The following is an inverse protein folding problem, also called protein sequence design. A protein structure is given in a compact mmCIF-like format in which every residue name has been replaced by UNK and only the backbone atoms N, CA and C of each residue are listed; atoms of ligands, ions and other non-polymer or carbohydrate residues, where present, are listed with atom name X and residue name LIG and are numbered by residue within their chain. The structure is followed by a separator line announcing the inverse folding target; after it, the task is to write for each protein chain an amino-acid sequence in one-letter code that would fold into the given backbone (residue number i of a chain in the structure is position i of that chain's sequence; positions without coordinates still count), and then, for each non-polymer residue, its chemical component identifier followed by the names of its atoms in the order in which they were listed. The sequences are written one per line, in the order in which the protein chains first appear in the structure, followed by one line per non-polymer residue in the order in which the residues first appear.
data_IF_087220240482
#
_entry.id   IF_087220240482
#
_cell.length_a   1.000
_cell.length_b   1.000
_cell.length_c   1.000
_cell.angle_alpha   90.00
_cell.angle_beta   90.00
_cell.angle_gamma   90.00
#
_symmetry.space_group_name_H-M   'P 1'
#
loop_
_entity.id
_entity.type
_entity.pdbx_description
1 polymer ?
#
# COMPACT_ATOMS: atom_id res chain seq x y z
N UNK A 1 -18.84 12.24 5.51
CA UNK A 1 -18.04 10.67 5.04
C UNK A 1 -16.89 11.21 4.01
N UNK A 2 -15.88 11.23 5.27
CA UNK A 2 -14.76 11.37 4.86
C UNK A 2 -14.50 10.24 3.67
N UNK A 3 -14.29 10.35 2.67
CA UNK A 3 -13.51 9.26 1.51
C UNK A 3 -12.25 9.14 1.71
N UNK A 4 -11.62 8.38 2.81
CA UNK A 4 -10.57 7.84 2.98
C UNK A 4 -10.25 7.87 1.29
N UNK A 5 -9.17 8.61 1.18
CA UNK A 5 -8.19 8.60 -0.03
C UNK A 5 -7.22 7.39 0.46
N UNK A 6 -7.47 6.43 0.17
CA UNK A 6 -5.96 5.43 0.21
C UNK A 6 -5.33 5.65 -0.73
N UNK A 7 -4.45 5.85 -0.80
CA UNK A 7 -3.40 6.00 -1.35
C UNK A 7 -3.28 4.53 -2.30
N UNK A 8 -3.27 4.47 -3.47
CA UNK A 8 -3.52 3.42 -4.67
C UNK A 8 -2.56 2.81 -4.72
N UNK A 9 -2.20 1.81 -3.75
CA UNK A 9 -0.63 0.90 -3.41
C UNK A 9 -0.31 -0.03 -5.13
N UNK A 10 0.85 0.65 -5.44
CA UNK A 10 1.21 -0.01 -6.15
C UNK A 10 2.56 -0.07 -5.89
N UNK A 11 2.45 -1.34 -6.58
CA UNK A 11 3.89 -2.39 -6.22
C UNK A 11 5.60 -1.83 -6.62
N UNK A 12 5.17 -0.59 -8.05
CA UNK A 12 5.94 -0.15 -8.87
C UNK A 12 6.94 0.90 -7.75
N UNK A 13 5.72 1.50 -6.41
CA UNK A 13 6.40 2.48 -6.12
C UNK A 13 7.49 1.99 -4.62
N UNK A 14 7.26 0.45 -4.50
CA UNK A 14 7.98 0.09 -3.83
C UNK A 14 9.48 -0.99 -4.24
N UNK A 15 10.06 -0.37 -5.81
CA UNK A 15 10.79 -0.82 -6.46
C UNK A 15 11.32 0.00 -6.54
N UNK A 16 13.10 0.26 -6.10
CA UNK A 16 14.17 1.12 -5.70
C UNK A 16 15.16 1.41 -6.68
N UNK A 17 15.17 0.01 -7.62
CA UNK A 17 16.69 0.11 -7.85
C UNK A 17 17.64 0.97 -9.09
N UNK A 18 15.95 1.22 -9.71
CA UNK A 18 16.57 2.06 -10.45
C UNK A 18 17.19 3.76 -10.05
N UNK A 19 16.56 4.14 -9.04
CA UNK A 19 17.51 5.07 -8.31
C UNK A 19 18.57 4.55 -7.67
N UNK A 20 18.85 3.35 -7.05
CA UNK A 20 20.32 2.91 -6.39
C UNK A 20 21.02 2.89 -7.62
N UNK A 21 20.64 2.36 -8.58
CA UNK A 21 22.05 2.73 -9.97
C UNK A 21 22.42 3.76 -10.70
N UNK A 22 21.05 4.29 -10.58
CA UNK A 22 21.79 6.12 -10.53
C UNK A 22 22.49 6.67 -9.75
N UNK A 23 22.47 6.38 -8.49
CA UNK A 23 23.22 7.11 -7.45
C UNK A 23 24.89 6.22 -7.69
N UNK A 24 24.73 5.33 -7.96
CA UNK A 24 25.87 4.01 -8.13
C UNK A 24 26.85 4.84 -9.26
N UNK A 25 25.83 5.34 -10.51
CA UNK A 25 26.71 5.44 -11.77
C UNK A 25 27.19 7.32 -11.75
N UNK A 26 26.10 8.13 -10.72
CA UNK A 26 26.23 9.31 -10.02
C UNK A 26 28.29 9.17 -9.32
N UNK A 27 28.20 8.56 -8.88
CA UNK A 27 29.35 7.81 -7.81
C UNK A 27 30.49 7.19 -8.92
N UNK A 28 30.41 6.50 -9.54
CA UNK A 28 31.39 6.30 -10.31
C UNK A 28 31.79 7.07 -11.28
N UNK A 29 30.59 7.53 -12.21
CA UNK A 29 31.57 8.65 -12.93
C UNK A 29 31.74 10.14 -12.48
N UNK A 30 31.71 10.46 -10.87
CA UNK A 30 32.81 11.05 -10.09
C UNK A 30 32.80 12.64 -10.44
N UNK A 31 31.93 13.79 -10.90
CA UNK A 31 31.95 14.72 -11.30
C UNK A 31 30.77 15.82 -10.58
N UNK A 32 29.89 15.17 -10.04
CA UNK A 32 28.59 15.97 -9.15
C UNK A 32 28.72 15.94 -7.64
N UNK A 33 29.07 16.18 -6.49
CA UNK A 33 28.47 15.74 -5.20
C UNK A 33 26.99 15.94 -4.57
N UNK A 34 26.55 17.37 -5.48
CA UNK A 34 25.63 17.88 -5.36
C UNK A 34 24.65 17.09 -5.97
N UNK A 35 24.86 16.19 -7.14
CA UNK A 35 23.74 15.69 -7.39
C UNK A 35 23.32 14.26 -6.82
N UNK A 36 24.83 13.83 -6.34
CA UNK A 36 24.79 12.39 -5.42
C UNK A 36 23.99 13.01 -4.32
N UNK A 37 23.69 13.72 -3.74
CA UNK A 37 23.35 13.97 -2.02
C UNK A 37 21.82 14.42 -2.87
N UNK A 38 21.51 15.10 -3.54
CA UNK A 38 20.17 15.36 -4.03
C UNK A 38 19.06 13.84 -4.27
N UNK A 39 20.20 12.77 -5.45
CA UNK A 39 19.49 11.92 -5.55
C UNK A 39 18.91 10.82 -4.42
N UNK A 40 20.26 10.91 -3.27
CA UNK A 40 19.90 10.22 -2.14
C UNK A 40 18.87 10.82 -1.67
N UNK A 41 18.55 11.73 -1.27
CA UNK A 41 17.45 12.73 -0.56
C UNK A 41 16.23 12.18 -1.42
N UNK A 42 15.93 12.40 -2.21
CA UNK A 42 15.00 11.62 -2.96
C UNK A 42 14.85 10.22 -3.01
N UNK A 43 15.30 9.75 -2.68
CA UNK A 43 15.60 8.17 -2.58
C UNK A 43 15.08 7.65 -0.97
N UNK A 44 14.91 8.41 -0.25
CA UNK A 44 14.99 8.44 1.21
C UNK A 44 13.34 9.09 1.56
N UNK A 45 12.83 9.97 0.85
CA UNK A 45 11.73 10.88 0.50
C UNK A 45 10.67 9.61 -0.31
N UNK A 46 11.39 8.89 -0.76
CA UNK A 46 10.53 7.81 -1.58
C UNK A 46 10.14 6.82 -0.39
N UNK A 47 11.44 6.40 0.27
CA UNK A 47 11.36 5.38 1.47
C UNK A 47 10.06 5.33 2.14
N UNK A 48 10.12 6.82 2.82
CA UNK A 48 8.91 7.24 3.63
C UNK A 48 7.81 7.43 2.85
N UNK A 49 7.73 8.00 1.75
CA UNK A 49 6.68 7.73 1.18
C UNK A 49 5.80 6.08 1.48
N UNK A 50 6.96 5.50 0.80
CA UNK A 50 6.31 4.08 0.97
C UNK A 50 6.42 3.29 2.40
N UNK A 51 6.73 3.99 3.32
CA UNK A 51 6.73 3.33 4.75
C UNK A 51 5.10 4.00 5.08
N UNK A 52 4.86 5.33 5.12
CA UNK A 52 3.51 5.73 5.12
C UNK A 52 2.26 5.18 4.50
N UNK A 53 2.88 4.83 2.84
CA UNK A 53 1.44 3.85 2.49
C UNK A 53 1.39 2.18 2.68
N UNK A 54 2.65 1.76 3.82
CA UNK A 54 2.41 0.12 4.08
C UNK A 54 2.00 0.87 5.54
N UNK A 55 1.91 1.63 6.55
CA UNK A 55 1.07 1.84 7.56
C UNK A 55 -0.21 2.43 7.65
N UNK A 56 -0.89 2.59 6.37
CA UNK A 56 -2.19 3.12 5.77
C UNK A 56 -2.83 2.19 5.74
N UNK A 57 -2.34 0.59 5.21
CA UNK A 57 -2.99 0.26 4.64
C UNK A 57 -3.71 -1.11 6.01
N UNK A 58 -5.06 -0.93 6.01
CA UNK A 58 -6.04 -1.58 5.87
C UNK A 58 -5.88 -3.58 6.78
N UNK A 59 -5.90 -3.89 7.91
CA UNK A 59 -5.78 -5.12 8.22
C UNK A 59 -4.44 -5.26 8.67
N UNK A 60 -3.61 -4.59 8.52
CA UNK A 60 -2.19 -5.19 8.92
C UNK A 60 -2.10 -5.71 10.57
N UNK A 61 -3.10 -5.10 11.25
CA UNK A 61 -2.53 -5.76 12.36
C UNK A 61 -3.24 -7.37 12.18
N UNK A 62 -3.77 -7.75 11.47
CA UNK A 62 -4.24 -9.04 11.14
C UNK A 62 -3.77 -10.42 10.67
N UNK A 63 -3.04 -10.99 11.03
CA UNK A 63 -2.23 -12.44 10.44
C UNK A 63 -3.02 -12.96 9.59
N UNK A 64 -2.95 -13.57 8.25
CA UNK A 64 -3.50 -13.75 6.98
C UNK A 64 -4.82 -14.73 7.46
N UNK A 65 -4.79 -15.63 8.20
CA UNK A 65 -5.53 -16.67 9.15
C UNK A 65 -7.07 -15.44 9.38
N UNK A 66 -6.36 -14.58 10.22
CA UNK A 66 -7.52 -13.89 11.20
C UNK A 66 -8.49 -13.21 10.32
N UNK A 67 -7.30 -12.32 8.87
CA UNK A 67 -8.22 -11.93 7.63
C UNK A 67 -9.10 -12.49 6.90
N UNK A 68 -9.23 -13.95 7.05
CA UNK A 68 -9.60 -14.98 6.18
C UNK A 68 -10.82 -15.69 7.18
N UNK A 69 -10.66 -15.82 8.07
CA UNK A 69 -11.75 -15.67 9.26
C UNK A 69 -12.99 -14.27 9.22
N UNK A 70 -12.36 -13.42 9.09
CA UNK A 70 -13.11 -11.68 9.58
C UNK A 70 -13.72 -12.16 8.34
N UNK A 71 -12.91 -12.40 6.91
CA UNK A 71 -13.72 -12.42 5.96
C UNK A 71 -15.23 -13.72 5.66
N UNK A 72 -14.83 -15.07 5.87
CA UNK A 72 -15.50 -15.83 5.87
C UNK A 72 -16.67 -15.43 6.71
N UNK A 73 -16.85 -14.72 8.25
CA UNK A 73 -17.93 -14.32 8.82
C UNK A 73 -18.98 -13.18 8.14
N UNK A 74 -17.69 -12.26 7.93
CA UNK A 74 -18.36 -11.12 6.99
C UNK A 74 -19.11 -11.43 5.91
N UNK A 75 -19.14 -12.33 5.39
CA UNK A 75 -19.75 -12.96 3.87
C UNK A 75 -20.93 -13.85 4.69
N UNK A 76 -20.51 -14.50 5.52
CA UNK A 76 -21.97 -15.39 5.75
C UNK A 76 -23.40 -14.18 6.67
N UNK A 77 -22.69 -13.43 7.41
CA UNK A 77 -23.57 -12.59 7.84
C UNK A 77 -24.39 -11.22 6.56
N UNK A 78 -23.35 -11.17 5.68
CA UNK A 78 -24.09 -10.70 4.19
C UNK A 78 -25.55 -11.36 3.82
N UNK A 79 -24.48 -13.01 3.96
CA UNK A 79 -25.49 -13.60 2.77
C UNK A 79 -27.13 -14.03 3.60
N UNK A 80 -27.05 -14.12 4.80
CA UNK A 80 -28.16 -13.88 5.59
C UNK A 80 -28.85 -12.56 5.45
N UNK A 81 -28.56 -11.24 5.52
CA UNK A 81 -29.12 -10.30 5.53
C UNK A 81 -29.44 -9.75 3.75
N UNK A 82 -28.76 -10.46 3.30
CA UNK A 82 -29.51 -10.95 1.73
C UNK A 82 -30.85 -11.57 1.57
N UNK A 83 -30.60 -12.86 1.86
CA UNK A 83 -31.80 -13.31 2.43
C UNK A 83 -32.96 -12.92 2.85
N UNK A 84 -32.74 -11.87 4.59
CA UNK A 84 -34.04 -11.28 5.24
C UNK A 84 -34.46 -10.41 3.64
N UNK A 85 -33.64 -9.88 3.01
CA UNK A 85 -33.96 -8.48 1.90
C UNK A 85 -35.19 -9.40 1.24
N UNK A 86 -34.65 -10.35 0.80
CA UNK A 86 -35.11 -11.01 -0.74
C UNK A 86 -36.58 -11.75 0.20
N UNK A 87 -36.87 -11.89 0.91
CA UNK A 87 -38.10 -12.41 1.65
C UNK A 87 -39.04 -11.35 2.15
N UNK A 88 -38.18 -10.52 2.23
CA UNK A 88 -39.08 -8.93 2.46
C UNK A 88 -39.75 -8.19 0.81
N UNK A 89 -39.19 -8.69 0.22
CA UNK A 89 -39.39 -8.01 -1.51
C UNK A 89 -40.37 -9.42 -2.06
N UNK A 90 -40.65 -10.61 -1.35
CA UNK A 90 -42.02 -11.16 -1.86
C UNK A 90 -42.62 -11.21 -0.82
N UNK A 91 -42.87 -10.34 0.10
CA UNK A 91 -44.43 -10.21 0.72
C UNK A 91 -44.98 -9.10 0.35
#
# INVERSE_FOLDING_TARGET
MESLQNPLFKKSDFSFVQEFNQIVDLLLNGNNPDAVGKSVTQLEEKFEHAKQVLESLPGLQYTQEQQEKILADATRVLEKKKNQLQSYKQL
#
